data_IF_524549068144
#
_entry.id   IF_524549068144
#
_cell.length_a   1.000
_cell.length_b   1.000
_cell.length_c   1.000
_cell.angle_alpha   90.00
_cell.angle_beta   90.00
_cell.angle_gamma   90.00
#
_symmetry.space_group_name_H-M   'P 1'
#
loop_
_entity.id
_entity.type
_entity.pdbx_description
1 polymer ?
#
# COMPACT_ATOMS: atom_id res chain seq x y z
N UNK A 1 -26.12 7.51 11.46
CA UNK A 1 -25.67 8.60 10.54
C UNK A 1 -24.04 7.82 10.26
N UNK A 2 -23.36 8.58 9.42
CA UNK A 2 -21.68 8.29 9.35
C UNK A 2 -21.13 8.94 10.37
N UNK A 3 -19.68 8.92 10.96
CA UNK A 3 -18.90 9.87 11.21
C UNK A 3 -19.18 11.16 10.51
N UNK A 4 -18.82 10.90 9.18
CA UNK A 4 -18.42 12.18 8.96
C UNK A 4 -19.58 13.37 8.44
N UNK A 5 -21.05 12.86 8.55
CA UNK A 5 -22.07 13.61 9.26
C UNK A 5 -22.16 14.38 10.37
N UNK A 6 -21.88 13.53 11.52
CA UNK A 6 -21.32 13.67 12.34
C UNK A 6 -20.60 15.02 13.06
N UNK A 7 -19.34 15.13 11.97
CA UNK A 7 -18.05 15.62 12.39
C UNK A 7 -18.76 17.52 11.13
N UNK A 8 -19.58 16.80 10.75
CA UNK A 8 -20.33 17.69 9.59
C UNK A 8 -20.85 19.05 10.48
N UNK A 9 -21.67 18.40 11.15
CA UNK A 9 -22.93 18.86 12.27
C UNK A 9 -22.38 19.36 13.07
N UNK A 10 -21.17 19.23 13.54
CA UNK A 10 -20.36 19.55 14.61
C UNK A 10 -19.75 21.16 14.05
N UNK A 11 -19.58 20.52 12.76
CA UNK A 11 -18.41 21.93 12.85
C UNK A 11 -19.57 23.08 12.27
N UNK A 12 -20.66 22.66 11.58
CA UNK A 12 -21.76 23.80 10.76
C UNK A 12 -22.38 24.16 11.77
N UNK A 13 -22.73 23.94 13.66
CA UNK A 13 -23.12 24.12 14.46
C UNK A 13 -22.51 24.22 15.97
N UNK A 14 -21.49 23.70 15.84
CA UNK A 14 -20.32 23.69 17.35
C UNK A 14 -19.41 24.71 17.05
N UNK A 15 -18.30 24.18 16.59
CA UNK A 15 -17.16 24.30 15.71
C UNK A 15 -16.68 24.56 14.71
N UNK A 16 -16.81 25.96 13.92
CA UNK A 16 -16.36 26.15 12.96
C UNK A 16 -15.13 25.87 12.27
N UNK A 17 -14.50 25.68 12.90
CA UNK A 17 -12.65 25.75 13.24
C UNK A 17 -12.38 24.42 12.79
N UNK A 18 -12.75 23.45 12.79
CA UNK A 18 -13.10 21.68 13.08
C UNK A 18 -12.39 21.65 11.59
N UNK A 19 -10.84 21.19 11.42
CA UNK A 19 -10.48 20.50 10.19
C UNK A 19 -10.61 19.00 10.30
N UNK A 20 -10.91 18.79 8.80
CA UNK A 20 -11.50 17.37 8.34
C UNK A 20 -10.99 17.01 6.71
N UNK A 21 -10.62 16.22 6.48
CA UNK A 21 -11.04 16.58 5.05
C UNK A 21 -11.97 15.70 4.60
N UNK A 22 -12.59 15.62 3.36
CA UNK A 22 -13.61 15.02 2.93
C UNK A 22 -14.03 15.33 1.46
N UNK A 23 -14.18 14.32 0.85
CA UNK A 23 -14.80 14.21 -1.18
C UNK A 23 -15.75 13.76 -1.14
N UNK A 24 -15.75 12.31 -1.18
CA UNK A 24 -16.38 11.57 -2.01
C UNK A 24 -17.74 11.14 -1.32
N UNK A 25 -17.54 10.82 0.41
CA UNK A 25 -18.52 10.83 1.18
C UNK A 25 -18.70 9.43 0.98
N UNK A 26 -18.09 8.26 -0.25
CA UNK A 26 -18.88 6.97 -0.56
C UNK A 26 -17.97 6.14 -0.29
N UNK A 27 -16.40 6.25 0.48
CA UNK A 27 -15.24 5.32 0.76
C UNK A 27 -14.83 4.78 -0.77
N UNK A 28 -14.92 6.05 -1.46
CA UNK A 28 -14.05 6.25 -3.01
C UNK A 28 -12.79 6.67 -2.60
N UNK A 29 -12.58 8.15 -2.40
CA UNK A 29 -11.19 9.30 -2.18
C UNK A 29 -10.15 8.55 -1.32
N UNK A 30 -10.71 7.83 -0.20
CA UNK A 30 -9.83 7.80 1.01
C UNK A 30 -9.34 9.00 1.64
N UNK A 31 -9.73 10.17 1.59
CA UNK A 31 -9.65 11.76 1.94
C UNK A 31 -10.09 12.08 3.78
N UNK A 32 -11.08 11.27 3.36
CA UNK A 32 -11.56 11.38 5.14
C UNK A 32 -11.24 10.34 6.23
N UNK A 33 -9.80 9.51 5.84
CA UNK A 33 -9.52 8.99 6.88
C UNK A 33 -8.64 9.36 7.97
N UNK A 34 -9.10 9.08 9.38
CA UNK A 34 -8.28 9.16 10.60
C UNK A 34 -8.35 7.94 11.55
N UNK A 35 -7.61 8.52 12.70
CA UNK A 35 -7.67 7.26 13.80
C UNK A 35 -9.30 7.74 14.34
N UNK A 36 -10.02 6.40 14.65
CA UNK A 36 -11.63 6.41 15.44
C UNK A 36 -11.13 5.08 16.37
N UNK A 37 -10.82 5.70 17.75
CA UNK A 37 -10.13 4.51 18.83
C UNK A 37 -8.95 4.50 18.48
N UNK A 38 -8.55 5.17 18.37
CA UNK A 38 -6.95 4.50 17.65
C UNK A 38 -6.43 3.73 16.81
N UNK A 39 -7.70 3.13 16.20
CA UNK A 39 -7.44 2.51 14.74
C UNK A 39 -8.24 3.57 13.28
N UNK A 40 -6.84 3.54 12.49
CA UNK A 40 -7.13 3.92 11.10
C UNK A 40 -8.73 3.56 10.62
N UNK A 41 -9.28 4.53 9.80
CA UNK A 41 -10.66 3.69 9.47
C UNK A 41 -10.97 5.47 8.58
N UNK A 42 -11.97 5.07 7.85
CA UNK A 42 -13.14 6.24 6.76
C UNK A 42 -14.29 6.72 7.68
N UNK A 43 -13.84 8.26 8.17
CA UNK A 43 -14.96 8.68 8.68
C UNK A 43 -16.53 8.40 7.90
N UNK A 44 -16.50 8.43 6.48
CA UNK A 44 -17.30 8.21 5.95
C UNK A 44 -18.31 6.82 5.59
N UNK A 45 -17.55 5.89 6.16
CA UNK A 45 -18.01 4.55 6.24
C UNK A 45 -18.39 4.02 7.57
N UNK A 46 -17.56 4.47 8.46
CA UNK A 46 -17.68 4.16 9.83
C UNK A 46 -19.17 5.02 10.53
N UNK A 47 -20.31 3.78 10.94
CA UNK A 47 -21.45 4.68 11.41
C UNK A 47 -21.61 5.01 13.02
N UNK A 48 -21.84 5.76 13.61
CA UNK A 48 -22.17 6.59 14.63
C UNK A 48 -22.72 4.98 15.64
N UNK A 49 -23.71 4.78 15.02
CA UNK A 49 -24.36 3.20 15.76
C UNK A 49 -23.19 2.29 16.52
N UNK A 50 -22.08 1.79 15.62
CA UNK A 50 -21.12 0.88 16.02
C UNK A 50 -20.25 1.48 16.66
N UNK A 51 -20.17 2.89 17.25
CA UNK A 51 -18.96 3.15 18.33
C UNK A 51 -19.57 3.46 19.57
N UNK A 52 -18.84 3.68 20.51
CA UNK A 52 -19.57 3.73 21.62
C UNK A 52 -19.98 4.75 22.15
N UNK A 53 -20.41 5.51 23.24
CA UNK A 53 -21.16 6.74 23.68
C UNK A 53 -19.76 7.88 23.62
N UNK A 54 -18.91 7.44 24.02
CA UNK A 54 -17.72 8.38 24.08
C UNK A 54 -16.79 7.43 22.99
N UNK A 55 -16.37 8.40 22.43
CA UNK A 55 -15.06 8.22 21.50
C UNK A 55 -14.13 8.73 21.39
N UNK A 56 -12.99 9.21 20.82
CA UNK A 56 -11.65 9.33 20.33
C UNK A 56 -11.83 9.56 18.88
N UNK A 57 -11.12 11.04 18.28
CA UNK A 57 -10.60 11.26 17.14
C UNK A 57 -9.48 11.77 17.03
N UNK A 58 -8.44 11.11 16.00
CA UNK A 58 -7.21 12.16 16.01
C UNK A 58 -6.40 11.90 14.37
N UNK A 59 -5.53 12.27 14.35
CA UNK A 59 -5.21 12.42 12.68
C UNK A 59 -4.33 11.48 12.88
N UNK A 60 -4.28 10.91 10.94
CA UNK A 60 -3.50 9.89 10.85
C UNK A 60 -2.05 9.98 11.16
N UNK A 61 -1.62 9.06 11.74
CA UNK A 61 -0.11 8.89 12.10
C UNK A 61 0.94 8.76 11.07
N UNK A 62 1.92 9.23 11.15
CA UNK A 62 3.46 8.99 10.09
C UNK A 62 2.97 10.17 9.07
N UNK A 63 2.09 11.10 8.70
CA UNK A 63 1.69 11.86 8.11
C UNK A 63 2.00 13.25 8.50
N UNK A 64 2.26 14.20 7.96
CA UNK A 64 2.64 15.36 8.50
C UNK A 64 0.91 16.16 8.58
N UNK A 65 0.90 16.74 9.56
CA UNK A 65 -0.17 17.66 10.49
C UNK A 65 -0.84 18.35 9.80
N UNK A 66 -1.73 18.79 9.26
CA UNK A 66 -2.30 20.18 8.72
C UNK A 66 -3.13 21.29 9.77
N UNK A 67 -3.69 19.92 10.20
CA UNK A 67 -4.59 20.91 11.50
C UNK A 67 -5.80 19.92 12.09
N UNK A 68 -5.71 19.86 13.13
CA UNK A 68 -6.83 18.77 13.88
C UNK A 68 -6.92 17.62 13.38
N UNK A 69 -7.69 16.73 12.25
CA UNK A 69 -7.73 15.74 11.73
C UNK A 69 -7.51 15.46 10.36
N UNK A 70 -7.02 16.77 10.07
CA UNK A 70 -6.64 17.10 8.57
C UNK A 70 -4.92 16.47 8.15
N UNK A 71 -4.68 15.69 7.26
CA UNK A 71 -2.81 15.19 7.33
C UNK A 71 -2.39 15.26 5.72
N UNK A 72 -1.27 15.54 5.30
CA UNK A 72 -0.84 16.08 4.05
C UNK A 72 -0.24 14.38 3.95
N UNK A 73 -1.07 13.59 3.54
CA UNK A 73 -1.49 12.37 3.28
C UNK A 73 -0.49 12.27 1.36
N UNK A 74 -0.61 13.29 0.85
CA UNK A 74 -0.25 13.33 -0.36
C UNK A 74 1.22 13.66 -0.91
N UNK A 75 2.02 14.04 0.27
CA UNK A 75 3.43 14.44 -0.17
C UNK A 75 4.27 12.73 -0.05
N UNK A 76 3.55 12.20 1.15
CA UNK A 76 3.75 10.84 1.28
C UNK A 76 3.73 9.98 -0.11
N UNK A 77 2.45 10.11 -0.85
CA UNK A 77 2.26 9.39 -1.82
C UNK A 77 2.81 9.31 -2.94
N UNK A 78 2.91 10.43 -3.44
CA UNK A 78 4.34 11.04 -4.37
C UNK A 78 5.34 10.89 -4.24
N UNK A 79 5.93 11.04 -3.38
CA UNK A 79 7.36 10.18 -3.21
C UNK A 79 7.26 8.57 -2.89
N UNK A 80 6.47 7.87 -2.73
CA UNK A 80 6.23 6.80 -2.72
C UNK A 80 5.70 6.52 -4.05
N UNK A 81 5.35 6.76 -4.90
CA UNK A 81 5.02 6.66 -6.49
C UNK A 81 6.09 7.45 -7.61
N UNK A 82 6.65 8.23 -7.09
CA UNK A 82 7.87 8.52 -7.41
C UNK A 82 8.94 7.20 -7.67
N UNK A 83 9.12 7.31 -6.47
CA UNK A 83 10.41 6.18 -6.04
C UNK A 83 9.75 4.84 -6.25
N UNK A 84 9.05 4.40 -6.97
CA UNK A 84 8.36 3.00 -7.21
C UNK A 84 8.29 3.23 -8.65
N UNK A 85 8.00 4.24 -9.25
CA UNK A 85 7.82 4.46 -10.77
C UNK A 85 6.75 3.36 -11.11
N UNK A 86 4.98 4.14 -10.51
CA UNK A 86 3.87 3.42 -10.21
C UNK A 86 3.29 3.90 -11.59
N UNK A 87 3.83 3.54 -12.87
CA UNK A 87 2.98 3.59 -14.17
C UNK A 87 3.71 2.24 -14.78
N UNK A 88 2.69 2.15 -16.31
CA UNK A 88 3.02 1.15 -16.69
C UNK A 88 4.50 1.52 -17.65
N UNK A 89 5.33 0.84 -17.42
CA UNK A 89 6.74 0.71 -18.57
C UNK A 89 6.29 0.26 -20.13
N UNK A 90 5.87 0.71 -20.73
CA UNK A 90 6.06 0.22 -22.35
C UNK A 90 7.45 0.71 -23.18
N UNK A 91 7.76 -0.19 -24.20
CA UNK A 91 8.59 0.17 -24.93
C UNK A 91 8.26 1.16 -25.85
N UNK A 92 7.06 0.83 -26.27
CA UNK A 92 6.60 2.10 -27.66
C UNK A 92 5.66 2.64 -27.07
N UNK A 93 6.36 4.15 -26.93
CA UNK A 93 5.41 5.12 -26.49
C UNK A 93 4.41 6.35 -27.23
N UNK A 94 4.35 5.29 -28.14
CA UNK A 94 3.37 6.10 -29.39
C UNK A 94 1.92 4.65 -29.32
N UNK A 95 0.92 5.59 -28.42
CA UNK A 95 -0.44 4.57 -28.87
C UNK A 95 -0.97 5.43 -30.08
N UNK A 96 -1.31 4.09 -30.83
CA UNK A 96 -1.79 4.42 -32.45
C UNK A 96 -3.64 3.70 -31.66
N UNK A 97 -3.86 5.21 -31.21
CA UNK A 97 -5.93 5.01 -31.18
C UNK A 97 -6.52 4.25 -32.43
N UNK A 98 -5.88 4.14 -33.53
CA UNK A 98 -6.85 3.37 -34.71
C UNK A 98 -6.55 2.04 -34.69
N UNK A 99 -5.29 1.03 -33.64
CA UNK A 99 -5.70 -0.18 -33.56
C UNK A 99 -6.56 -0.29 -32.37
N UNK A 100 -7.26 -1.58 -32.20
CA UNK A 100 -8.26 -2.68 -31.59
C UNK A 100 -7.14 -2.80 -30.53
N UNK A 101 -7.41 -2.65 -29.35
CA UNK A 101 -6.54 -3.02 -27.84
C UNK A 101 -6.52 -4.31 -28.01
N UNK A 102 -5.29 -5.09 -27.34
CA UNK A 102 -5.40 -6.81 -27.13
C UNK A 102 -6.16 -7.12 -25.95
N UNK A 103 -6.78 -7.55 -26.30
CA UNK A 103 -7.99 -7.96 -24.87
C UNK A 103 -6.82 -8.71 -24.04
N UNK A 104 -7.35 -8.43 -22.80
CA UNK A 104 -6.52 -8.96 -21.35
C UNK A 104 -7.51 -10.12 -21.22
N UNK A 105 -6.98 -11.17 -20.38
CA UNK A 105 -7.75 -12.58 -20.18
C UNK A 105 -8.24 -11.84 -18.87
N UNK A 106 -9.75 -12.28 -18.95
CA UNK A 106 -10.86 -11.88 -17.68
C UNK A 106 -10.57 -11.80 -16.18
N UNK A 107 -9.82 -13.07 -16.12
CA UNK A 107 -9.25 -13.42 -14.66
C UNK A 107 -7.93 -12.42 -14.21
N UNK A 108 -7.18 -12.03 -15.25
CA UNK A 108 -5.62 -11.29 -14.89
C UNK A 108 -6.34 -10.19 -14.89
N UNK A 109 -7.36 -9.35 -15.98
CA UNK A 109 -7.87 -8.09 -15.56
C UNK A 109 -9.09 -8.28 -13.98
N UNK A 110 -9.37 -9.18 -13.47
CA UNK A 110 -9.95 -9.27 -12.17
C UNK A 110 -9.13 -8.73 -11.13
N UNK A 111 -7.72 -9.88 -11.11
CA UNK A 111 -6.66 -10.08 -10.22
C UNK A 111 -5.81 -8.33 -10.35
N UNK A 112 -5.99 -7.65 -11.20
CA UNK A 112 -5.45 -6.17 -11.12
C UNK A 112 -6.28 -5.36 -10.69
N UNK A 113 -7.43 -5.64 -11.04
CA UNK A 113 -8.76 -4.99 -10.30
C UNK A 113 -8.54 -4.76 -8.96
N UNK A 114 -8.43 -6.25 -8.83
CA UNK A 114 -8.74 -6.50 -6.68
C UNK A 114 -7.44 -5.18 -6.42
N UNK A 115 -6.28 -5.13 -7.04
CA UNK A 115 -5.12 -4.27 -6.07
C UNK A 115 -5.69 -3.05 -6.65
N UNK A 116 -5.54 -2.16 -7.88
CA UNK A 116 -6.51 -1.60 -8.43
C UNK A 116 -7.20 -0.46 -7.31
N UNK A 117 -8.06 -1.42 -6.49
CA UNK A 117 -8.91 -0.79 -5.60
C UNK A 117 -8.15 -0.09 -4.40
N UNK A 118 -6.93 0.29 -4.77
CA UNK A 118 -6.31 1.18 -3.19
C UNK A 118 -6.85 2.42 -3.71
N UNK A 119 -6.70 3.35 -2.82
CA UNK A 119 -7.82 4.66 -2.69
C UNK A 119 -6.62 5.79 -2.50
N UNK A 120 -5.29 4.72 -1.81
CA UNK A 120 -4.35 5.66 -0.89
C UNK A 120 -4.69 6.31 0.33
N UNK A 121 -5.44 5.97 0.76
CA UNK A 121 -5.92 7.03 2.26
C UNK A 121 -5.28 6.36 3.66
N UNK A 122 -4.49 6.10 3.33
CA UNK A 122 -3.08 5.95 4.61
C UNK A 122 -3.31 4.98 5.51
N UNK A 123 -4.49 4.76 5.36
CA UNK A 123 -5.00 3.76 6.84
C UNK A 123 -3.59 2.59 6.77
N UNK A 124 -3.16 1.60 6.25
CA UNK A 124 -2.10 1.04 6.17
C UNK A 124 -0.76 1.27 6.72
N UNK A 125 -0.36 2.73 6.29
CA UNK A 125 0.85 3.30 6.35
C UNK A 125 0.74 3.60 7.96
N UNK A 126 -0.88 4.23 8.51
CA UNK A 126 -0.67 4.59 9.83
C UNK A 126 -0.84 3.50 10.69
N UNK A 127 -0.91 2.32 10.86
CA UNK A 127 -1.38 0.94 11.56
C UNK A 127 0.39 0.48 11.67
N UNK A 128 1.21 1.02 10.27
CA UNK A 128 2.35 0.24 9.98
C UNK A 128 3.58 0.76 11.26
N UNK A 129 3.70 -0.45 12.42
CA UNK A 129 4.91 -0.43 12.97
C UNK A 129 6.41 -0.30 12.30
N UNK A 130 6.72 -1.07 11.35
CA UNK A 130 7.57 -0.66 10.03
C UNK A 130 7.82 0.86 10.33
N UNK A 131 6.71 1.37 8.93
CA UNK A 131 6.92 3.24 9.14
C UNK A 131 7.36 4.04 10.45
N UNK A 132 6.47 3.39 11.49
CA UNK A 132 6.85 4.21 12.86
C UNK A 132 8.64 4.76 13.10
N UNK A 133 9.17 3.30 12.44
CA UNK A 133 10.69 3.33 13.13
C UNK A 133 11.63 3.36 11.78
N UNK A 134 11.07 2.96 10.75
CA UNK A 134 11.61 3.36 9.16
C UNK A 134 10.83 4.04 7.83
N UNK A 135 11.02 5.70 8.50
CA UNK A 135 9.59 6.28 8.23
C UNK A 135 10.11 6.31 6.32
N UNK A 136 10.87 5.46 5.51
CA UNK A 136 11.54 5.17 4.23
C UNK A 136 10.96 4.40 3.75
N UNK A 137 10.13 3.49 4.59
CA UNK A 137 9.62 1.95 4.42
C UNK A 137 8.63 2.32 3.61
N UNK A 138 8.84 1.80 2.08
CA UNK A 138 7.24 1.78 1.18
C UNK A 138 6.15 1.70 1.08
N UNK A 139 5.52 0.96 2.49
CA UNK A 139 4.40 0.65 3.33
C UNK A 139 3.97 -0.86 2.71
N UNK A 140 2.75 -1.18 2.92
CA UNK A 140 2.17 -2.04 2.48
C UNK A 140 1.50 -1.77 1.06
N UNK A 141 0.81 -0.14 0.92
CA UNK A 141 0.42 0.54 -0.62
C UNK A 141 1.53 0.50 -1.38
N UNK A 142 2.94 0.91 -1.18
CA UNK A 142 3.97 0.70 -1.92
C UNK A 142 4.27 -1.01 -2.50
N UNK A 143 4.49 -1.68 -1.75
CA UNK A 143 4.03 -3.27 -1.86
C UNK A 143 2.49 -3.56 -3.10
N UNK A 144 2.03 -3.01 -2.34
CA UNK A 144 0.68 -3.55 -3.60
C UNK A 144 0.54 -3.42 -4.84
N UNK A 145 1.03 -1.84 -4.65
CA UNK A 145 1.09 -1.35 -6.52
C UNK A 145 2.01 -1.62 -7.46
N UNK A 146 3.25 -2.82 -6.37
CA UNK A 146 4.53 -2.97 -7.31
C UNK A 146 3.98 -4.57 -7.81
N UNK A 147 2.88 -5.28 -7.03
CA UNK A 147 2.11 -6.49 -7.11
C UNK A 147 1.23 -6.55 -8.24
N UNK A 148 0.29 -5.32 -8.34
CA UNK A 148 -0.37 -4.70 -9.33
C UNK A 148 0.82 -4.54 -10.61
N UNK A 149 1.44 -3.81 -10.72
CA UNK A 149 2.30 -3.54 -12.37
C UNK A 149 2.79 -5.02 -12.48
N UNK A 150 3.24 -5.37 -11.76
CA UNK A 150 3.92 -6.93 -12.14
C UNK A 150 3.04 -8.00 -12.84
N UNK A 151 1.53 -7.69 -12.25
CA UNK A 151 0.48 -8.41 -13.11
C UNK A 151 0.59 -8.16 -14.39
N UNK A 152 0.68 -6.93 -14.70
CA UNK A 152 -0.28 -6.41 -15.97
C UNK A 152 1.22 -6.67 -17.15
N UNK A 153 0.36 -7.49 -17.90
CA UNK A 153 0.74 -7.74 -19.62
C UNK A 153 1.96 -6.95 -20.30
N UNK A 154 0.80 -5.56 -19.98
CA UNK A 154 1.72 -3.91 -20.66
C UNK A 154 2.82 -3.92 -20.17
N UNK A 155 3.10 -4.06 -18.90
CA UNK A 155 4.17 -3.71 -18.02
C UNK A 155 5.61 -4.03 -18.65
N UNK A 156 6.70 -3.84 -18.95
CA UNK A 156 7.78 -4.66 -19.92
C UNK A 156 8.87 -5.03 -18.79
N UNK A 157 8.65 -4.35 -17.05
CA UNK A 157 9.60 -4.32 -16.32
C UNK A 157 9.45 -6.18 -15.87
N UNK A 158 11.02 -6.91 -15.39
CA UNK A 158 11.34 -8.10 -14.84
C UNK A 158 11.10 -8.28 -13.43
N UNK A 159 11.36 -9.56 -12.99
CA UNK A 159 11.71 -9.55 -11.53
C UNK A 159 13.19 -8.93 -11.49
N UNK A 160 14.21 -8.72 -11.93
CA UNK A 160 15.23 -8.06 -11.80
C UNK A 160 15.15 -6.36 -11.44
N UNK A 161 14.01 -5.90 -12.71
CA UNK A 161 14.03 -4.43 -12.43
C UNK A 161 12.95 -3.98 -11.25
N UNK A 162 12.19 -5.03 -10.83
CA UNK A 162 11.64 -4.73 -9.73
C UNK A 162 12.46 -4.99 -8.35
N UNK A 163 13.28 -5.79 -8.57
CA UNK A 163 14.43 -6.18 -7.41
C UNK A 163 15.07 -4.58 -7.12
N UNK A 164 15.95 -3.68 -8.30
CA UNK A 164 16.29 -2.60 -8.09
C UNK A 164 15.70 -1.47 -7.05
N UNK A 165 14.11 -1.90 -7.53
CA UNK A 165 12.98 -0.93 -6.87
C UNK A 165 12.73 -0.95 -5.33
N UNK A 166 12.55 -2.18 -4.91
CA UNK A 166 11.96 -2.94 -3.90
C UNK A 166 12.61 -3.76 -3.01
N UNK A 167 13.95 -4.29 -3.77
CA UNK A 167 14.67 -5.75 -3.31
C UNK A 167 15.60 -5.12 -1.86
N UNK A 168 15.14 -4.41 -1.38
CA UNK A 168 16.08 -3.47 -0.45
C UNK A 168 15.20 -3.52 1.02
N UNK A 169 15.57 -3.37 2.35
CA UNK A 169 15.32 -2.58 3.81
C UNK A 169 14.07 -1.54 3.58
N UNK A 170 14.02 -0.76 2.84
CA UNK A 170 13.19 -0.04 2.84
C UNK A 170 12.25 0.19 1.73
N UNK A 171 12.61 -1.18 1.41
CA UNK A 171 11.34 -2.01 0.26
C UNK A 171 10.60 -2.79 1.16
N UNK A 172 10.41 -4.21 0.00
CA UNK A 172 9.65 -5.13 0.84
C UNK A 172 10.40 -5.83 1.99
N UNK A 173 11.57 -6.04 2.16
CA UNK A 173 12.32 -6.52 3.29
C UNK A 173 12.59 -6.05 4.16
N UNK A 174 12.05 -4.95 4.55
CA UNK A 174 12.06 -4.00 5.53
C UNK A 174 10.98 -4.41 6.35
N UNK A 175 9.87 -4.99 6.20
CA UNK A 175 8.65 -5.06 6.38
C UNK A 175 8.47 -6.34 7.19
N UNK A 176 8.36 -5.74 8.33
CA UNK A 176 8.32 -6.66 9.60
C UNK A 176 7.21 -7.45 10.12
N UNK A 177 6.08 -8.13 9.06
CA UNK A 177 5.33 -8.77 8.46
C UNK A 177 4.24 -8.61 10.52
N UNK A 178 3.80 -7.52 11.10
CA UNK A 178 2.65 -7.23 11.85
C UNK A 178 1.49 -6.94 11.65
N UNK A 179 1.75 -7.34 10.04
CA UNK A 179 -0.16 -7.37 9.40
C UNK A 179 -1.17 -6.51 9.29
N UNK A 180 -1.13 -5.48 10.19
CA UNK A 180 -1.69 -4.48 10.44
C UNK A 180 -2.47 -3.14 9.47
N UNK A 181 -1.50 -3.50 8.56
CA UNK A 181 -1.93 -2.83 7.30
C UNK A 181 -3.19 -3.82 6.48
N UNK A 182 -3.24 -5.52 6.93
CA UNK A 182 -4.48 -5.80 6.17
C UNK A 182 -5.18 -5.39 7.26
N UNK A 183 -5.64 -5.46 8.59
CA UNK A 183 -6.34 -5.67 9.07
C UNK A 183 -7.44 -4.11 8.95
N UNK A 184 -6.16 -3.22 9.18
CA UNK A 184 -6.74 -1.35 8.52
C UNK A 184 -7.31 -1.19 7.40
N UNK A 185 -7.07 -1.93 6.20
CA UNK A 185 -7.42 -1.79 5.40
C UNK A 185 -9.06 -1.23 4.80
N UNK A 186 -9.20 -0.27 4.84
CA UNK A 186 -10.82 -0.41 3.93
C UNK A 186 -11.22 -0.97 3.23
N UNK A 187 -10.42 -1.67 2.07
CA UNK A 187 -11.24 -1.63 1.10
C UNK A 187 -10.79 -3.05 0.75
N UNK A 188 -10.18 -4.14 2.04
CA UNK A 188 -10.08 -5.15 1.91
C UNK A 188 -8.78 -6.17 0.72
N UNK A 189 -7.94 -5.13 0.69
CA UNK A 189 -7.11 -5.49 -0.25
C UNK A 189 -6.44 -6.59 0.45
N UNK A 190 -6.14 -7.74 -0.46
CA UNK A 190 -5.26 -9.09 0.12
C UNK A 190 -3.52 -8.50 0.22
N UNK A 191 -3.15 -7.68 1.07
CA UNK A 191 -2.16 -7.07 1.19
C UNK A 191 -0.76 -7.79 2.22
N UNK A 192 -1.52 -9.01 3.19
CA UNK A 192 -0.78 -9.99 3.60
C UNK A 192 -0.44 -10.87 2.25
N UNK A 193 -1.47 -11.44 1.34
CA UNK A 193 -0.59 -12.45 0.01
C UNK A 193 0.44 -11.50 -0.44
N UNK A 194 0.17 -10.28 -0.61
CA UNK A 194 0.72 -9.47 -1.96
C UNK A 194 2.45 -9.27 -0.80
N UNK A 195 2.71 -8.72 -0.08
CA UNK A 195 4.20 -8.76 0.67
C UNK A 195 4.69 -9.97 0.28
N UNK A 196 4.05 -11.48 1.22
CA UNK A 196 4.49 -12.67 0.75
C UNK A 196 5.30 -12.96 -0.34
N UNK A 197 4.37 -12.90 -1.04
CA UNK A 197 4.72 -12.77 -3.05
C UNK A 197 5.49 -12.16 -3.33
N UNK A 198 5.53 -10.59 -3.38
CA UNK A 198 6.25 -9.96 -3.35
C UNK A 198 8.07 -10.53 -3.14
N UNK A 199 8.04 -10.09 -1.86
CA UNK A 199 8.82 -10.72 -0.73
C UNK A 199 9.70 -12.07 -0.95
N UNK A 200 9.00 -13.32 -1.48
CA UNK A 200 9.39 -14.05 -2.22
C UNK A 200 10.45 -14.34 -3.45
N UNK A 201 9.50 -13.43 -4.69
CA UNK A 201 10.02 -13.41 -5.83
C UNK A 201 11.46 -12.24 -5.47
N UNK A 202 11.50 -11.26 -5.02
CA UNK A 202 12.74 -10.58 -4.57
C UNK A 202 13.83 -10.82 -3.99
N UNK A 203 13.37 -12.11 -3.10
CA UNK A 203 14.36 -13.36 -2.15
C UNK A 203 14.89 -14.24 -3.81
N UNK A 204 13.83 -14.57 -4.50
CA UNK A 204 14.39 -15.45 -5.46
C UNK A 204 15.34 -14.71 -6.26
N UNK A 205 15.57 -13.32 -6.57
CA UNK A 205 16.55 -12.35 -7.82
C UNK A 205 17.47 -12.50 -6.91
N UNK A 206 17.50 -12.24 -5.28
CA UNK A 206 18.38 -11.80 -4.69
C UNK A 206 19.92 -12.83 -4.45
N UNK A 207 19.16 -14.27 -4.31
CA UNK A 207 19.94 -15.46 -4.81
C UNK A 207 20.41 -15.58 -6.17
N UNK A 208 19.77 -15.01 -7.25
CA UNK A 208 20.34 -14.81 -8.26
C UNK A 208 21.52 -14.34 -8.56
N UNK A 209 21.26 -13.22 -7.98
CA UNK A 209 21.64 -11.58 -7.95
C UNK A 209 23.34 -12.50 -6.99
N UNK A 210 23.37 -12.84 -6.56
CA UNK A 210 24.50 -13.10 -5.35
C UNK A 210 25.32 -14.36 -6.06
N UNK A 211 24.20 -15.61 -7.03
CA UNK A 211 25.44 -16.30 -7.28
C UNK A 211 25.84 -16.08 -8.87
N UNK A 212 25.92 -14.92 -9.28
CA UNK A 212 26.41 -14.21 -10.36
C UNK A 212 27.75 -13.29 -9.98
N UNK A 213 27.65 -12.80 -8.80
CA UNK A 213 28.93 -12.12 -7.85
C UNK A 213 30.07 -13.28 -7.15
N UNK A 214 29.38 -14.27 -6.70
CA UNK A 214 29.81 -15.17 -6.19
C UNK A 214 29.54 -16.68 -6.40
N UNK A 215 30.55 -16.84 -7.24
CA UNK A 215 30.32 -18.84 -7.95
C UNK A 215 30.34 -19.53 -6.69
N UNK A 216 29.32 -19.94 -6.80
CA UNK A 216 28.89 -21.31 -5.61
C UNK A 216 30.15 -22.28 -6.29
N UNK A 217 31.07 -22.43 -5.18
CA UNK A 217 31.90 -23.87 -5.46
C UNK A 217 30.82 -25.24 -5.79
N UNK A 218 31.26 -25.67 -6.99
CA UNK A 218 30.42 -26.48 -7.20
C UNK A 218 30.61 -27.77 -6.83
N UNK A 219 31.07 -28.11 -5.48
CA UNK A 219 31.65 -29.04 -4.45
C UNK A 219 31.24 -28.65 -3.34
N UNK A 220 30.35 -28.36 -3.04
CA UNK A 220 29.42 -28.64 -1.54
C UNK A 220 29.53 -29.76 -1.36
N UNK A 221 30.65 -30.83 -0.61
CA UNK A 221 30.97 -32.11 0.30
C UNK A 221 29.37 -31.82 1.07
N UNK A 222 28.51 -32.53 0.48
CA UNK A 222 27.14 -33.49 1.35
C UNK A 222 27.68 -33.31 3.14
N UNK A 223 27.73 -32.56 3.92
CA UNK A 223 28.01 -32.67 4.82
C UNK A 223 27.15 -33.96 5.76
N UNK A 224 26.95 -35.35 6.17
CA UNK A 224 26.39 -35.88 6.68
C UNK A 224 25.42 -35.74 7.92
N UNK A 225 24.77 -35.08 8.06
CA UNK A 225 24.21 -34.78 9.78
C UNK A 225 23.99 -36.32 10.22
N UNK A 226 24.74 -36.68 11.30
CA UNK A 226 24.75 -38.10 12.16
C UNK A 226 23.10 -37.74 13.06
N UNK A 227 22.52 -38.27 12.78
CA UNK A 227 21.32 -38.67 13.57
C UNK A 227 21.66 -38.99 15.29
N UNK A 228 21.81 -37.94 16.26
CA UNK A 228 21.99 -38.95 17.78
C UNK A 228 20.63 -39.61 17.96
#
# INVERSE_FOLDING_TARGET
MTLFILLNELRDHQDPTLQFDFVCRAGICGSCAMLINGKPGLACRTLTKDLPTEFTLAPLPAFELIGDLSVNTGKWMRNMSERMETWVHMKNEEIDLRKKEVPMDPQLAEDIYVLDRCVECGCCIAGCGTVRVRPDFIGAVGINKIARFRLDPRDERNDADYYEVVGDESGVFGCMSLLACHDFCPKDLPLKTQIAFIRRKMAEQGIKNYDKVVPTPKTAKKIPIKAA
#
